data_IF_866498490135
#
_entry.id   IF_866498490135
#
_cell.length_a   1.000
_cell.length_b   1.000
_cell.length_c   1.000
_cell.angle_alpha   90.00
_cell.angle_beta   90.00
_cell.angle_gamma   90.00
#
_symmetry.space_group_name_H-M   'P 1'
#
loop_
_entity.id
_entity.type
_entity.pdbx_description
1 polymer ?
#
# COMPACT_ATOMS: atom_id res chain seq x y z
N UNK A 1 24.23 -0.77 4.07
CA UNK A 1 23.78 -2.28 3.80
C UNK A 1 22.29 -2.32 3.48
N UNK A 2 22.66 -2.67 2.09
CA UNK A 2 21.32 -2.47 1.15
C UNK A 2 20.30 -3.53 1.77
N UNK A 3 19.23 -3.22 2.46
CA UNK A 3 18.43 -3.63 3.00
C UNK A 3 17.98 -4.48 1.57
N UNK A 4 17.92 -5.73 1.70
CA UNK A 4 17.66 -6.92 0.05
C UNK A 4 16.23 -6.97 -0.22
N UNK A 5 15.89 -6.57 -1.07
CA UNK A 5 14.02 -6.23 -1.37
C UNK A 5 13.49 -7.91 -0.90
N UNK A 6 12.97 -7.61 0.40
CA UNK A 6 12.38 -9.30 0.58
C UNK A 6 10.68 -8.95 0.05
N UNK A 7 10.43 -9.60 -0.73
CA UNK A 7 8.72 -10.30 -1.21
C UNK A 7 8.26 -11.21 0.01
N UNK A 8 7.52 -11.36 0.22
CA UNK A 8 6.54 -12.00 1.27
C UNK A 8 4.85 -11.85 0.65
N UNK A 9 4.18 -13.11 0.74
CA UNK A 9 3.23 -13.07 0.69
C UNK A 9 2.63 -12.76 2.35
N UNK A 10 1.56 -12.22 2.67
CA UNK A 10 1.03 -11.54 3.80
C UNK A 10 -0.51 -11.89 3.43
N UNK A 11 -0.89 -12.18 4.56
CA UNK A 11 -2.69 -12.10 4.68
C UNK A 11 -3.32 -10.87 4.16
N UNK A 12 -3.82 -10.29 3.72
CA UNK A 12 -4.63 -9.68 3.53
C UNK A 12 -5.43 -8.68 4.78
N UNK A 13 -5.63 -9.43 5.31
CA UNK A 13 -6.70 -9.18 7.11
C UNK A 13 -5.68 -8.44 7.63
N UNK A 14 -3.77 -9.07 7.55
CA UNK A 14 -2.92 -8.29 8.21
C UNK A 14 -2.29 -6.76 7.78
N UNK A 15 -2.57 -6.29 6.95
CA UNK A 15 -2.62 -5.53 5.86
C UNK A 15 -3.11 -4.15 5.91
N UNK A 16 -2.66 -2.97 6.39
CA UNK A 16 -3.16 -1.50 7.03
C UNK A 16 -3.00 -0.62 5.90
N UNK A 17 -4.73 -0.29 5.59
CA UNK A 17 -4.38 0.51 4.50
C UNK A 17 -4.70 2.29 4.98
N UNK A 18 -3.80 3.13 4.66
CA UNK A 18 -4.24 4.58 5.43
C UNK A 18 -4.94 5.64 4.55
N UNK A 19 -5.05 4.95 3.34
CA UNK A 19 -6.18 5.64 2.33
C UNK A 19 -7.21 4.70 1.87
N UNK A 20 -8.18 6.02 1.38
CA UNK A 20 -9.59 4.77 0.48
C UNK A 20 -9.02 4.79 -0.75
N UNK A 21 -9.47 3.81 -1.25
CA UNK A 21 -9.49 3.55 -2.61
C UNK A 21 -10.38 4.68 -3.64
N UNK A 22 -9.88 4.33 -4.91
CA UNK A 22 -10.99 5.30 -5.78
C UNK A 22 -11.80 4.26 -6.45
N UNK A 23 -13.11 4.35 -6.18
CA UNK A 23 -13.73 3.02 -6.95
C UNK A 23 -13.66 2.45 -8.48
N UNK A 24 -13.26 3.77 -9.14
CA UNK A 24 -13.27 3.84 -10.62
C UNK A 24 -11.58 2.77 -10.73
N UNK A 25 -10.84 2.83 -10.35
CA UNK A 25 -9.63 2.69 -10.32
C UNK A 25 -9.56 1.11 -10.05
N UNK A 26 -10.52 0.88 -8.75
CA UNK A 26 -10.40 -0.52 -7.96
C UNK A 26 -11.31 -1.49 -8.94
N UNK A 27 -12.37 -1.09 -10.27
CA UNK A 27 -13.07 -1.57 -10.91
C UNK A 27 -12.14 -1.98 -12.20
N UNK A 28 -11.10 -0.87 -12.68
CA UNK A 28 -9.96 -1.41 -13.33
C UNK A 28 -8.90 -2.28 -13.21
N UNK A 29 -8.50 -2.56 -11.84
CA UNK A 29 -8.04 -3.65 -11.27
C UNK A 29 -8.53 -4.47 -11.16
N UNK A 30 -9.70 -4.72 -10.95
CA UNK A 30 -10.18 -5.64 -10.26
C UNK A 30 -10.52 -6.77 -11.79
N UNK A 31 -10.70 -5.71 -12.87
CA UNK A 31 -10.81 -6.19 -14.48
C UNK A 31 -9.71 -6.44 -14.93
N UNK A 32 -9.01 -6.11 -14.44
CA UNK A 32 -7.14 -6.68 -15.21
C UNK A 32 -6.99 -7.87 -14.29
N UNK A 33 -7.10 -8.12 -13.44
CA UNK A 33 -7.06 -9.16 -12.15
C UNK A 33 -7.76 -10.60 -12.54
N UNK A 34 -9.07 -10.34 -12.91
CA UNK A 34 -9.96 -11.13 -13.73
C UNK A 34 -9.41 -12.08 -14.89
N UNK A 35 -8.96 -10.94 -16.11
CA UNK A 35 -8.44 -10.95 -17.26
C UNK A 35 -7.17 -11.87 -17.18
N UNK A 36 -6.05 -11.33 -16.80
CA UNK A 36 -4.98 -11.44 -17.13
C UNK A 36 -4.24 -12.99 -15.56
N UNK A 37 -5.19 -12.92 -14.59
CA UNK A 37 -5.48 -14.25 -13.43
C UNK A 37 -4.00 -14.09 -12.97
N UNK A 38 -3.31 -12.70 -12.87
CA UNK A 38 -1.93 -12.35 -12.06
C UNK A 38 -1.65 -10.98 -11.69
N UNK A 39 -1.00 -10.62 -10.54
CA UNK A 39 -0.43 -8.88 -10.14
C UNK A 39 0.41 -8.86 -10.60
N UNK A 40 0.75 -8.02 -11.99
CA UNK A 40 1.88 -7.47 -11.81
C UNK A 40 2.98 -7.26 -11.21
N UNK A 41 2.77 -6.15 -10.08
CA UNK A 41 3.63 -5.63 -9.17
C UNK A 41 3.20 -6.14 -7.84
N UNK A 42 4.15 -6.42 -6.78
CA UNK A 42 3.93 -6.47 -5.23
C UNK A 42 3.67 -5.23 -4.76
N UNK A 43 2.12 -5.59 -3.72
CA UNK A 43 2.55 -4.22 -3.24
C UNK A 43 3.35 -3.64 -2.60
N UNK A 44 3.30 -2.35 -1.69
CA UNK A 44 4.60 -1.66 -1.38
C UNK A 44 3.85 -1.40 0.71
N UNK A 45 4.83 -2.25 1.44
CA UNK A 45 4.32 -2.26 2.93
C UNK A 45 5.15 -1.83 4.02
N UNK A 46 5.22 -1.50 4.53
CA UNK A 46 5.99 -1.09 5.54
C UNK A 46 5.93 -2.23 6.52
N UNK A 47 7.24 -2.96 6.77
CA UNK A 47 7.84 -4.06 7.41
C UNK A 47 7.54 -4.14 8.49
N UNK A 48 7.16 -3.06 9.56
CA UNK A 48 7.02 -2.91 10.66
C UNK A 48 5.63 -2.62 10.98
N UNK A 49 5.02 -2.20 10.72
CA UNK A 49 3.33 -1.38 11.14
C UNK A 49 2.51 -2.26 10.16
N UNK A 50 3.21 -2.83 9.24
CA UNK A 50 2.10 -3.27 7.70
C UNK A 50 1.21 -2.24 6.93
N UNK A 51 1.49 -0.99 7.27
CA UNK A 51 0.62 -0.01 6.54
C UNK A 51 0.92 0.06 5.41
N UNK A 52 -0.13 0.38 4.18
CA UNK A 52 0.33 -0.05 2.68
C UNK A 52 0.53 1.24 2.49
N UNK A 53 2.26 1.55 1.73
CA UNK A 53 2.74 2.48 1.55
C UNK A 53 2.07 2.74 -0.29
N UNK A 54 2.40 1.77 -0.75
CA UNK A 54 1.79 1.75 -2.38
C UNK A 54 1.00 0.62 -2.75
N UNK A 55 -0.04 0.68 -3.42
CA UNK A 55 -1.37 -0.47 -4.17
C UNK A 55 -2.61 -0.81 -3.18
N UNK A 56 -3.11 0.34 -2.83
CA UNK A 56 -4.59 -0.18 -1.24
C UNK A 56 -5.08 -0.64 -2.96
N UNK A 57 -5.40 0.07 -4.04
CA UNK A 57 -6.34 -0.80 -4.93
C UNK A 57 -6.01 -2.22 -5.63
N UNK A 58 -4.64 -2.37 -5.18
CA UNK A 58 -4.66 -4.00 -5.83
C UNK A 58 -4.84 -4.78 -4.28
N UNK A 59 -4.28 -4.29 -3.02
CA UNK A 59 -4.95 -5.09 -1.70
C UNK A 59 -6.75 -5.07 -1.29
N UNK A 60 -7.36 -4.16 -2.06
CA UNK A 60 -8.96 -4.13 -1.92
C UNK A 60 -9.51 -4.74 -2.92
N UNK A 61 -8.91 -5.22 -3.89
CA UNK A 61 -9.13 -5.87 -5.20
C UNK A 61 -8.83 -7.54 -5.09
N UNK A 62 -8.28 -7.80 -4.48
CA UNK A 62 -7.62 -9.33 -3.79
C UNK A 62 -8.80 -9.63 -2.88
N UNK A 63 -9.02 -8.60 -1.84
CA UNK A 63 -9.83 -8.96 -0.81
C UNK A 63 -11.33 -9.24 -1.47
N UNK A 64 -11.81 -8.20 -2.43
CA UNK A 64 -13.06 -8.68 -3.08
C UNK A 64 -13.40 -9.55 -3.85
N UNK A 65 -11.75 -10.38 -4.06
CA UNK A 65 -11.50 -11.49 -4.93
C UNK A 65 -11.71 -12.71 -4.33
N UNK A 66 -11.98 -12.19 -2.62
CA UNK A 66 -11.81 -13.92 -2.36
C UNK A 66 -10.45 -14.47 -1.89
N UNK A 67 -9.24 -13.71 -2.11
CA UNK A 67 -7.73 -14.02 -1.89
C UNK A 67 -7.40 -13.66 -0.41
N UNK A 68 -6.59 -14.93 -0.06
CA UNK A 68 -6.23 -14.57 1.27
C UNK A 68 -5.13 -14.19 1.64
N UNK A 69 -4.03 -14.09 0.60
CA UNK A 69 -2.62 -13.60 0.75
C UNK A 69 -2.62 -13.03 -0.53
N UNK A 70 -1.91 -11.61 -0.49
CA UNK A 70 -0.70 -10.76 -1.70
C UNK A 70 0.82 -10.90 -1.46
N UNK A 71 1.33 -11.03 -2.94
CA UNK A 71 2.83 -10.61 -2.26
C UNK A 71 3.08 -9.23 -2.19
N UNK A 72 3.78 -8.71 -1.31
CA UNK A 72 4.22 -7.48 0.10
C UNK A 72 5.53 -7.17 -0.73
N UNK A 73 6.20 -6.04 -0.94
CA UNK A 73 7.46 -5.77 -0.88
C UNK A 73 7.43 -5.30 0.25
N UNK A 74 8.27 -5.59 1.24
CA UNK A 74 8.86 -4.95 2.31
C UNK A 74 9.71 -3.90 2.77
N UNK A 75 9.32 -2.63 3.26
CA UNK A 75 10.53 -1.84 3.29
C UNK A 75 10.44 -1.43 4.68
N UNK A 76 11.64 -0.82 5.27
CA UNK A 76 11.83 0.05 6.64
C UNK A 76 11.10 1.83 5.91
N UNK A 77 9.96 1.50 6.78
CA UNK A 77 9.49 2.82 6.22
C UNK A 77 10.04 4.13 6.78
N UNK A 78 10.46 3.81 8.10
CA UNK A 78 11.24 4.54 9.17
C UNK A 78 12.86 4.91 8.74
N UNK A 79 13.34 3.98 7.71
CA UNK A 79 14.59 4.93 7.14
C UNK A 79 14.38 5.98 6.26
N UNK A 80 15.22 7.16 6.91
CA UNK A 80 15.70 8.29 6.23
C UNK A 80 16.08 8.18 4.58
N UNK A 81 16.15 7.09 4.20
CA UNK A 81 16.28 7.32 2.74
C UNK A 81 14.34 7.21 1.46
N UNK A 82 13.77 6.78 2.36
CA UNK A 82 12.23 6.59 2.07
C UNK A 82 11.76 8.30 2.47
N UNK A 83 11.20 9.03 1.59
CA UNK A 83 10.46 10.40 1.58
C UNK A 83 8.95 10.25 1.00
N UNK A 84 8.18 11.17 1.86
CA UNK A 84 6.78 11.49 1.50
C UNK A 84 6.34 12.37 1.67
N UNK A 85 5.68 12.65 0.65
CA UNK A 85 5.08 14.47 0.38
C UNK A 85 3.91 14.13 0.13
N UNK A 86 3.13 15.25 0.19
CA UNK A 86 1.92 15.40 -0.14
C UNK A 86 1.32 15.37 -1.17
N UNK A 87 0.22 14.65 -2.31
CA UNK A 87 0.06 14.84 -3.01
C UNK A 87 -0.64 15.86 -3.68
N UNK A 88 -0.84 16.36 -3.15
CA UNK A 88 -1.76 18.42 -2.83
C UNK A 88 -1.43 19.21 -2.31
N UNK A 89 -1.56 20.11 -2.41
CA UNK A 89 -1.29 21.85 -1.37
C UNK A 89 -1.29 20.94 0.24
N UNK A 90 -0.49 21.09 1.16
CA UNK A 90 -0.48 20.41 2.31
C UNK A 90 1.21 20.21 2.98
N UNK A 91 0.54 19.61 4.05
CA UNK A 91 2.05 19.02 4.78
C UNK A 91 1.52 17.20 5.24
N UNK A 92 2.77 16.74 5.01
CA UNK A 92 2.02 15.20 5.53
C UNK A 92 3.07 14.59 6.11
N UNK A 93 3.39 13.88 7.17
CA UNK A 93 4.08 13.07 8.00
C UNK A 93 4.06 11.21 8.05
N UNK A 94 5.45 11.07 7.92
CA UNK A 94 5.08 9.32 7.59
C UNK A 94 4.52 8.69 9.38
N UNK A 95 4.81 9.75 9.96
CA UNK A 95 3.73 9.34 11.59
C UNK A 95 2.49 9.50 11.25
N UNK A 96 1.80 10.43 10.56
CA UNK A 96 0.22 10.87 10.36
C UNK A 96 0.00 9.34 8.96
N UNK A 97 0.67 9.08 8.56
CA UNK A 97 0.70 7.72 7.74
C UNK A 97 0.57 6.39 8.56
N UNK A 98 1.52 6.52 9.62
CA UNK A 98 1.57 5.29 10.31
C UNK A 98 0.47 5.20 11.32
N UNK A 99 -0.20 6.42 11.75
CA UNK A 99 -0.95 6.77 12.87
C UNK A 99 -2.82 6.49 11.73
N UNK A 100 -2.88 6.72 10.72
CA UNK A 100 -3.69 6.62 9.94
C UNK A 100 -4.10 5.35 9.57
N UNK A 101 -2.85 4.65 8.78
CA UNK A 101 -3.17 2.88 8.78
C UNK A 101 -3.11 1.98 9.89
N UNK A 102 -2.47 2.60 10.98
CA UNK A 102 -3.17 2.33 12.46
C UNK A 102 -4.19 2.25 13.34
N UNK A 103 -4.89 3.44 12.57
CA UNK A 103 -6.37 3.54 13.01
C UNK A 103 -7.64 3.17 11.72
N UNK A 104 -8.57 3.62 12.69
CA UNK A 104 -10.43 3.08 11.53
C UNK A 104 -10.37 4.07 10.81
N UNK A 105 -9.86 5.21 10.72
CA UNK A 105 -10.04 6.57 9.79
C UNK A 105 -8.82 6.15 8.61
N UNK A 106 -9.51 6.53 7.48
CA UNK A 106 -8.69 6.86 6.00
C UNK A 106 -8.57 7.92 5.73
N UNK A 107 -7.45 8.08 5.34
CA UNK A 107 -7.37 9.65 4.58
C UNK A 107 -8.13 9.66 3.23
N UNK A 108 -8.59 10.38 2.15
CA UNK A 108 -9.04 10.59 0.51
C UNK A 108 -7.79 10.00 0.40
N UNK A 109 -8.26 9.46 -1.10
CA UNK A 109 -7.58 9.27 -2.32
C UNK A 109 -6.27 9.89 -2.74
N UNK A 110 -5.11 9.34 -2.69
CA UNK A 110 -4.35 10.17 -2.96
C UNK A 110 -3.79 11.60 -2.19
N UNK A 111 -3.59 10.98 -0.54
CA UNK A 111 -3.25 12.11 -0.21
C UNK A 111 -1.41 12.00 0.00
N UNK A 112 -1.27 11.10 0.09
CA UNK A 112 0.55 10.66 0.52
C UNK A 112 1.03 10.25 -0.93
N UNK A 113 2.12 10.40 -1.36
CA UNK A 113 3.22 9.97 -2.35
C UNK A 113 4.76 9.66 -1.70
N UNK A 114 4.99 8.54 -2.07
CA UNK A 114 6.43 7.96 -1.42
C UNK A 114 7.55 7.36 -2.46
N UNK A 115 8.54 8.02 -1.92
CA UNK A 115 9.88 8.00 -2.75
C UNK A 115 10.84 7.12 -2.20
N UNK A 116 11.99 6.53 -3.00
CA UNK A 116 12.44 5.30 -2.52
C UNK A 116 12.25 4.45 -1.76
N UNK A 117 11.00 3.86 -2.39
CA UNK A 117 10.20 2.26 -1.73
C UNK A 117 10.21 1.23 -2.84
N UNK A 118 11.01 2.03 -4.27
CA UNK A 118 11.07 0.97 -5.54
C UNK A 118 11.70 0.01 -6.00
#
# INVERSE_FOLDING_TARGET
>A
MQDKEQIQNIEIRKLSPHEQVIEENLKKVLTSLKVEKRLKEPIIVDKKTRVILDGHHRAEAFALLGLEEIPCKLVNYNSDEITVEPHQNGEITKEEVIEKGLSNELFPPKTSRHSEIQ
#
